data_IF_068563124834
#
_entry.id   IF_068563124834
#
_cell.length_a   1.000
_cell.length_b   1.000
_cell.length_c   1.000
_cell.angle_alpha   90.00
_cell.angle_beta   90.00
_cell.angle_gamma   90.00
#
_symmetry.space_group_name_H-M   'P 1'
#
loop_
_entity.id
_entity.type
_entity.pdbx_description
1 polymer ?
#
# COMPACT_ATOMS: atom_id res chain seq x y z
N UNK A 1 -30.33 12.38 3.57
CA UNK A 1 -29.80 11.63 2.86
C UNK A 1 -28.57 11.39 3.20
N UNK A 2 -28.19 11.22 2.66
CA UNK A 2 -27.15 11.00 3.30
C UNK A 2 -26.19 10.86 1.99
N UNK A 3 -25.84 10.67 1.89
CA UNK A 3 -25.17 10.79 1.77
C UNK A 3 -24.18 10.84 1.47
N UNK A 4 -23.56 10.28 1.74
CA UNK A 4 -23.01 10.37 1.25
C UNK A 4 -22.46 9.47 0.57
N UNK A 5 -22.50 8.97 -0.03
CA UNK A 5 -22.02 8.05 -0.90
C UNK A 5 -20.79 7.76 -1.07
N UNK A 6 -20.16 8.55 -0.98
CA UNK A 6 -18.46 8.45 -0.28
C UNK A 6 -17.95 9.00 0.23
N UNK A 7 -17.53 8.10 0.74
CA UNK A 7 -16.34 7.98 1.70
C UNK A 7 -15.42 8.64 1.37
N UNK A 8 -14.96 9.78 1.99
CA UNK A 8 -13.37 9.82 1.93
C UNK A 8 -12.54 8.53 2.46
N UNK A 9 -13.27 7.72 3.22
CA UNK A 9 -12.47 6.51 3.89
C UNK A 9 -12.22 5.43 2.74
N UNK A 10 -12.83 5.26 1.72
CA UNK A 10 -12.79 4.08 0.86
C UNK A 10 -11.82 4.27 -0.26
N UNK A 11 -11.11 3.49 -0.94
CA UNK A 11 -10.51 3.74 -2.11
C UNK A 11 -11.21 4.02 -3.31
N UNK A 12 -11.22 5.09 -3.53
CA UNK A 12 -11.98 4.79 -5.52
C UNK A 12 -10.87 3.61 -6.10
N UNK A 13 -11.88 3.57 -7.43
CA UNK A 13 -11.48 2.93 -8.82
C UNK A 13 -10.11 3.06 -8.91
N UNK A 14 -9.46 4.88 -9.06
CA UNK A 14 -8.12 5.19 -9.18
C UNK A 14 -7.61 4.73 -8.22
N UNK A 15 -7.66 4.71 -7.15
CA UNK A 15 -6.88 4.62 -6.32
C UNK A 15 -6.24 2.95 -6.32
N UNK A 16 -7.40 1.97 -6.01
CA UNK A 16 -7.01 0.53 -6.28
C UNK A 16 -6.35 0.51 -7.88
N UNK A 17 -6.57 1.04 -9.01
CA UNK A 17 -5.46 0.71 -10.00
C UNK A 17 -4.64 0.99 -10.13
N UNK A 18 -4.17 2.00 -9.30
CA UNK A 18 -2.77 2.61 -8.78
C UNK A 18 -1.86 1.70 -8.19
N UNK A 19 -2.50 0.97 -7.01
CA UNK A 19 -1.65 0.12 -6.15
C UNK A 19 -1.36 -0.85 -7.15
N UNK A 20 -2.71 -1.76 -7.77
CA UNK A 20 -2.46 -2.78 -8.68
C UNK A 20 -1.49 -2.91 -9.35
N UNK A 21 -1.15 -1.96 -10.07
CA UNK A 21 -0.25 -1.43 -11.39
C UNK A 21 0.91 -2.10 -10.48
N UNK A 22 1.36 -1.44 -9.11
CA UNK A 22 2.62 -2.06 -8.51
C UNK A 22 2.32 -3.15 -7.97
N UNK A 23 1.25 -3.83 -7.83
CA UNK A 23 1.55 -5.39 -7.07
C UNK A 23 1.12 -6.50 -8.11
N UNK A 24 0.33 -5.98 -9.04
CA UNK A 24 0.36 -7.41 -10.03
C UNK A 24 1.65 -8.03 -10.41
N UNK A 25 2.84 -7.04 -11.18
CA UNK A 25 4.47 -7.76 -11.56
C UNK A 25 4.78 -8.21 -10.08
N UNK A 26 4.72 -7.84 -8.98
CA UNK A 26 5.18 -8.36 -7.70
C UNK A 26 4.77 -9.78 -7.60
N UNK A 27 3.37 -9.77 -7.70
CA UNK A 27 2.50 -11.37 -7.65
C UNK A 27 2.88 -12.15 -8.47
N UNK A 28 3.48 -11.73 -9.70
CA UNK A 28 3.57 -12.80 -11.31
C UNK A 28 4.47 -13.10 -10.52
N UNK A 29 5.84 -12.26 -10.10
CA UNK A 29 7.10 -12.80 -9.80
C UNK A 29 6.86 -13.86 -8.73
N UNK A 30 5.83 -13.76 -7.95
CA UNK A 30 6.35 -14.77 -6.44
C UNK A 30 7.26 -13.59 -5.32
N UNK A 31 7.32 -12.12 -5.29
CA UNK A 31 7.61 -11.80 -4.44
C UNK A 31 6.17 -11.52 -3.65
N UNK A 32 4.94 -10.81 -4.01
CA UNK A 32 4.22 -11.00 -2.89
C UNK A 32 3.41 -11.92 -3.50
N UNK A 33 2.52 -12.35 -1.96
CA UNK A 33 1.55 -13.86 -2.07
C UNK A 33 0.13 -13.10 -2.63
N UNK A 34 -0.52 -12.22 -2.09
CA UNK A 34 -1.53 -11.76 -2.18
C UNK A 34 -1.76 -10.46 -1.83
N UNK A 35 -2.81 -9.96 -1.48
CA UNK A 35 -3.50 -8.44 -1.26
C UNK A 35 -4.66 -8.73 -0.98
N UNK A 36 -5.40 -8.27 0.62
CA UNK A 36 -6.22 -8.42 1.07
C UNK A 36 -6.90 -7.18 1.24
N UNK A 37 -8.16 -6.82 0.76
CA UNK A 37 -9.05 -5.92 1.35
C UNK A 37 -9.42 -5.55 2.85
N UNK A 38 -9.36 -4.48 3.42
CA UNK A 38 -10.05 -4.67 4.68
C UNK A 38 -10.75 -3.14 4.78
N UNK A 39 -12.46 -3.47 5.15
CA UNK A 39 -12.94 -2.06 4.89
C UNK A 39 -13.48 -2.01 6.53
N UNK A 40 -13.27 -0.78 7.19
CA UNK A 40 -13.61 -0.55 8.44
C UNK A 40 -14.80 0.65 8.53
N UNK A 41 -14.97 1.39 9.72
CA UNK A 41 -15.46 2.78 9.83
C UNK A 41 -14.16 3.53 9.70
N UNK A 42 -13.31 3.40 10.53
CA UNK A 42 -11.85 4.05 10.40
C UNK A 42 -11.34 4.48 9.42
N UNK A 43 -11.31 3.56 8.18
CA UNK A 43 -10.40 3.50 6.59
C UNK A 43 -10.86 1.95 5.52
N UNK A 44 -10.05 2.28 4.87
CA UNK A 44 -9.93 1.17 3.83
C UNK A 44 -8.15 0.58 3.99
N UNK A 45 -8.26 -0.17 3.48
CA UNK A 45 -7.00 -0.78 3.32
C UNK A 45 -6.50 -2.09 3.04
N UNK A 46 -5.47 -1.82 2.28
CA UNK A 46 -4.68 -3.37 1.59
C UNK A 46 -3.49 -3.88 2.25
N UNK A 47 -4.16 -5.36 2.38
CA UNK A 47 -2.59 -5.79 2.88
C UNK A 47 -2.08 -6.93 2.49
N UNK A 48 -0.37 -6.78 2.05
CA UNK A 48 0.24 -7.33 1.28
C UNK A 48 0.61 -8.60 2.04
N UNK A 49 0.54 -9.53 1.74
CA UNK A 49 1.14 -10.95 2.37
C UNK A 49 2.12 -11.16 1.57
N UNK A 50 3.39 -11.73 2.51
CA UNK A 50 4.65 -12.71 1.14
C UNK A 50 4.38 -13.75 1.46
N UNK A 51 5.06 -14.66 0.49
CA UNK A 51 5.01 -16.32 0.62
C UNK A 51 5.91 -16.41 1.95
N UNK A 52 5.54 -17.49 2.57
CA UNK A 52 6.30 -17.85 3.67
C UNK A 52 6.35 -17.13 5.06
N UNK A 53 5.54 -15.86 5.10
CA UNK A 53 4.91 -15.15 6.49
C UNK A 53 3.58 -15.42 6.44
N UNK A 54 3.29 -15.34 8.29
CA UNK A 54 2.13 -15.48 8.40
C UNK A 54 1.14 -13.80 8.74
N UNK A 55 2.00 -12.87 8.43
CA UNK A 55 1.55 -11.74 8.31
C UNK A 55 1.39 -10.96 7.64
N UNK A 56 0.81 -9.98 7.06
CA UNK A 56 0.69 -8.53 6.11
C UNK A 56 2.19 -7.91 6.68
N UNK A 57 3.19 -7.58 5.39
CA UNK A 57 4.09 -7.33 5.28
C UNK A 57 4.48 -5.50 4.82
N UNK A 58 2.84 -5.27 4.08
CA UNK A 58 2.96 -3.86 4.10
C UNK A 58 1.09 -3.42 4.17
N UNK A 59 1.01 -2.81 3.99
CA UNK A 59 -0.53 -1.71 4.72
C UNK A 59 -0.60 -0.55 4.24
N UNK A 60 -1.38 -0.40 2.98
CA UNK A 60 -2.29 0.92 1.99
C UNK A 60 -3.09 1.09 2.50
N UNK A 61 -3.36 2.07 3.49
CA UNK A 61 -4.11 2.39 4.10
C UNK A 61 -5.18 4.21 3.64
N UNK A 62 -6.29 3.98 3.34
CA UNK A 62 -6.87 5.80 3.53
C UNK A 62 -7.56 5.69 4.55
N UNK A 63 -7.69 6.68 5.35
CA UNK A 63 -8.52 7.07 6.38
C UNK A 63 -9.81 8.01 6.20
N UNK A 64 -10.39 8.09 7.28
CA UNK A 64 -11.30 8.74 7.12
C UNK A 64 -11.58 10.64 6.52
N UNK A 65 -10.05 10.84 6.62
CA UNK A 65 -9.89 12.25 6.49
C UNK A 65 -9.34 12.50 4.70
N UNK A 66 -9.49 10.83 4.04
CA UNK A 66 -8.92 10.95 2.70
C UNK A 66 -7.31 10.89 2.73
N UNK A 67 -6.49 11.29 3.87
CA UNK A 67 -4.96 10.57 3.55
C UNK A 67 -4.91 9.31 3.53
N UNK A 68 -3.60 9.16 2.66
CA UNK A 68 -3.18 7.96 2.61
C UNK A 68 -1.70 7.46 3.35
N UNK A 69 -1.50 6.54 3.82
CA UNK A 69 -0.39 6.16 4.11
C UNK A 69 -0.20 4.53 4.02
N UNK A 70 1.19 4.39 3.92
CA UNK A 70 1.72 3.22 3.28
C UNK A 70 2.49 2.64 4.70
N UNK A 71 2.25 1.71 5.08
CA UNK A 71 3.08 1.20 5.95
C UNK A 71 4.35 -0.16 5.60
N UNK A 72 4.96 -0.54 6.62
CA UNK A 72 5.59 -1.63 6.62
C UNK A 72 6.34 -2.24 8.06
N UNK A 73 5.73 -3.13 7.59
CA UNK A 73 5.70 -4.47 8.89
C UNK A 73 7.24 -5.28 9.45
N UNK A 74 8.10 -4.72 10.05
CA UNK A 74 8.86 -5.74 10.69
C UNK A 74 8.84 -6.39 12.08
N UNK A 75 10.58 -6.77 12.54
CA UNK A 75 9.83 -7.14 13.81
C UNK A 75 9.84 -6.37 14.95
N UNK A 76 9.97 -5.08 14.62
CA UNK A 76 9.37 -3.93 15.76
C UNK A 76 8.23 -3.63 15.76
N UNK A 77 7.48 -3.57 14.70
CA UNK A 77 6.43 -3.13 14.13
C UNK A 77 6.15 -2.87 12.96
N UNK A 78 4.85 -1.67 13.08
CA UNK A 78 4.74 -1.16 11.61
C UNK A 78 5.06 0.30 11.40
N UNK A 79 5.74 0.28 10.21
CA UNK A 79 6.50 1.83 10.25
C UNK A 79 6.28 2.51 9.14
N UNK A 80 6.13 3.45 9.32
CA UNK A 80 5.03 4.48 7.79
C UNK A 80 6.37 5.08 6.77
N UNK A 81 6.10 3.97 5.74
CA UNK A 81 7.14 4.36 4.61
C UNK A 81 6.63 5.27 3.61
N UNK A 82 5.17 5.71 3.61
CA UNK A 82 4.38 6.78 2.50
C UNK A 82 3.97 7.40 3.14
N UNK A 83 3.45 8.21 2.50
CA UNK A 83 2.17 8.92 2.88
C UNK A 83 1.72 10.15 1.88
N UNK A 84 0.43 10.68 1.88
CA UNK A 84 0.24 11.16 0.48
C UNK A 84 -1.54 12.08 0.85
N UNK A 85 -1.55 13.33 -0.10
CA UNK A 85 -3.18 13.08 -0.30
C UNK A 85 -3.70 13.10 -1.36
N UNK A 86 -3.04 11.89 -1.87
CA UNK A 86 -3.23 11.41 -3.11
C UNK A 86 -2.85 9.28 -3.49
N UNK A 87 -3.39 8.79 -3.92
CA UNK A 87 -2.51 7.38 -3.86
C UNK A 87 -0.90 7.69 -4.31
N UNK A 88 -1.18 8.12 -5.60
CA UNK A 88 0.09 8.24 -6.70
C UNK A 88 1.57 8.82 -5.63
N UNK A 89 0.91 9.96 -4.84
CA UNK A 89 1.86 10.46 -3.68
C UNK A 89 2.22 9.56 -3.01
N UNK A 90 1.29 9.00 -2.47
CA UNK A 90 1.92 8.19 -0.99
C UNK A 90 2.61 6.68 -1.62
N UNK A 91 2.46 6.31 -2.98
CA UNK A 91 3.10 5.27 -3.28
C UNK A 91 3.71 5.60 -4.01
N UNK A 92 4.72 6.94 -4.51
CA UNK A 92 5.53 7.05 -5.07
C UNK A 92 7.48 6.40 -4.61
N UNK A 93 6.87 5.87 -3.49
CA UNK A 93 8.23 5.62 -3.09
C UNK A 93 8.51 3.75 -3.67
N UNK A 94 7.77 3.39 -4.30
CA UNK A 94 8.02 1.93 -4.81
C UNK A 94 7.37 2.76 -6.77
N UNK A 95 6.92 3.75 -6.87
CA UNK A 95 7.60 4.58 -8.45
C UNK A 95 8.56 5.04 -8.65
N UNK A 96 9.09 6.01 -7.93
CA UNK A 96 9.93 7.09 -7.95
C UNK A 96 11.12 6.10 -7.81
N UNK A 97 12.29 6.19 -9.12
CA UNK A 97 12.84 5.27 -9.29
C UNK A 97 14.27 6.37 -10.07
N UNK A 98 14.94 7.00 -8.95
CA UNK A 98 16.10 7.73 -9.31
C UNK A 98 16.92 6.65 -9.65
N UNK A 99 17.17 7.39 -11.08
CA UNK A 99 18.04 6.45 -11.89
C UNK A 99 19.24 6.23 -11.32
N UNK A 100 20.39 6.83 -10.22
CA UNK A 100 21.10 6.16 -9.95
C UNK A 100 21.01 6.25 -8.56
N UNK A 101 19.89 6.75 -8.03
CA UNK A 101 20.26 6.27 -6.58
C UNK A 101 20.15 4.65 -6.40
N UNK A 102 20.84 3.84 -5.53
CA UNK A 102 21.26 2.66 -5.44
C UNK A 102 20.06 2.35 -3.77
N UNK A 103 19.45 1.76 -3.79
CA UNK A 103 19.14 1.73 -2.14
C UNK A 103 19.54 0.41 -1.93
N UNK A 104 19.70 -0.08 -0.41
CA UNK A 104 20.27 -1.43 0.14
C UNK A 104 19.72 -2.44 -0.79
N UNK A 105 20.29 -3.19 -1.33
CA UNK A 105 19.66 -4.01 -2.50
C UNK A 105 18.71 -5.08 -1.40
N UNK A 106 19.19 -5.28 -0.47
CA UNK A 106 17.93 -6.06 0.30
C UNK A 106 16.94 -5.25 0.63
N UNK A 107 16.36 -4.36 0.32
CA UNK A 107 15.18 -3.63 0.38
C UNK A 107 14.95 -3.67 -0.46
N UNK A 108 15.74 -3.20 -1.70
CA UNK A 108 14.65 -3.18 -2.97
C UNK A 108 14.32 -4.70 -3.22
N UNK A 109 14.88 -5.77 -3.22
CA UNK A 109 14.12 -6.54 -3.21
C UNK A 109 12.86 -7.04 -2.69
N UNK A 110 12.92 -7.28 -1.68
CA UNK A 110 11.65 -7.20 -0.85
C UNK A 110 10.42 -6.52 -1.78
N UNK A 111 10.55 -5.03 -1.90
CA UNK A 111 9.65 -4.07 -2.67
C UNK A 111 9.44 -4.17 -3.50
#
# INVERSE_FOLDING_TARGET
>A
MTVVAFSLARFTPADLSDFYEIARPRMDRGLWAGVTRQTSADGDQLLVTFPHLDRPVFRFKRDRRGTYTLWFHDRQGWHSIGSGSTSTECLSIWRTRPARVTPPAQVREAY
#
